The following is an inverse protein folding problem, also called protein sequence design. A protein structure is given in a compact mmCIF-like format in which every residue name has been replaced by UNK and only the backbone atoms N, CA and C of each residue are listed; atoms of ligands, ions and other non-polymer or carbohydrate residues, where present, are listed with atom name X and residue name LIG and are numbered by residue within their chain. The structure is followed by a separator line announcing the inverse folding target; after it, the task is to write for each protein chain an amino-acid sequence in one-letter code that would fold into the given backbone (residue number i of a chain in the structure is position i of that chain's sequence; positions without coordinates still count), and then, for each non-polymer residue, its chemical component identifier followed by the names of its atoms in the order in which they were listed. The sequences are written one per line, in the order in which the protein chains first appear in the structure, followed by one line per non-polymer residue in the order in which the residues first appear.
data_IF_347994435059
#
_entry.id   IF_347994435059
#
_cell.length_a   1.000
_cell.length_b   1.000
_cell.length_c   1.000
_cell.angle_alpha   90.00
_cell.angle_beta   90.00
_cell.angle_gamma   90.00
#
_symmetry.space_group_name_H-M   'P 1'
#
loop_
_entity.id
_entity.type
_entity.pdbx_description
1 polymer ?
2 polymer ?
3 non-polymer ?
4 water ?
#
# COMPACT_ATOMS: atom_id res chain seq x y z
N UNK A 1 16.96 -1.30 7.87
CA UNK A 1 16.27 -2.47 8.46
C UNK A 1 16.42 -2.62 9.98
N UNK A 2 16.68 -1.52 10.71
CA UNK A 2 16.88 -1.58 12.16
C UNK A 2 16.37 -0.45 13.10
N UNK A 3 16.41 0.83 12.70
CA UNK A 3 15.89 1.81 13.67
C UNK A 3 14.38 1.59 13.80
N UNK A 4 13.79 1.93 14.95
CA UNK A 4 12.36 1.70 15.08
C UNK A 4 11.56 2.84 14.42
N UNK A 5 10.73 2.47 13.44
CA UNK A 5 9.94 3.42 12.68
C UNK A 5 8.43 3.10 12.74
N UNK A 6 7.62 4.01 12.20
CA UNK A 6 6.18 3.81 12.25
C UNK A 6 5.56 4.54 11.08
N UNK A 7 4.60 3.90 10.42
CA UNK A 7 3.92 4.55 9.32
C UNK A 7 2.45 4.66 9.74
N UNK A 8 1.90 5.89 9.72
CA UNK A 8 0.50 6.09 10.05
C UNK A 8 -0.16 6.03 8.68
N UNK A 9 -0.83 4.92 8.48
CA UNK A 9 -1.45 4.59 7.21
C UNK A 9 -2.95 4.81 7.16
N UNK A 10 -3.40 5.59 6.19
CA UNK A 10 -4.83 5.79 6.05
C UNK A 10 -5.34 4.97 4.86
N UNK A 11 -6.36 4.16 5.10
CA UNK A 11 -6.98 3.40 4.00
C UNK A 11 -8.23 4.16 3.53
N UNK A 12 -8.55 4.03 2.25
CA UNK A 12 -9.73 4.67 1.66
C UNK A 12 -10.43 3.60 0.81
N UNK A 13 -11.73 3.43 1.03
CA UNK A 13 -12.53 2.43 0.33
C UNK A 13 -13.50 3.17 -0.60
N UNK A 14 -13.42 2.92 -1.91
CA UNK A 14 -14.30 3.62 -2.85
C UNK A 14 -15.73 3.06 -2.93
N UNK A 15 -16.58 3.71 -3.71
CA UNK A 15 -17.96 3.26 -3.83
C UNK A 15 -18.08 1.85 -4.38
N UNK A 16 -17.30 1.52 -5.40
CA UNK A 16 -17.40 0.19 -5.98
C UNK A 16 -17.09 -0.89 -4.96
N UNK A 17 -16.01 -0.72 -4.20
CA UNK A 17 -15.71 -1.72 -3.19
C UNK A 17 -16.78 -1.72 -2.10
N UNK A 18 -17.25 -0.54 -1.70
CA UNK A 18 -18.28 -0.47 -0.66
C UNK A 18 -19.47 -1.32 -1.12
N UNK A 19 -19.89 -1.15 -2.37
CA UNK A 19 -21.03 -1.91 -2.91
C UNK A 19 -20.74 -3.41 -3.01
N UNK A 20 -19.52 -3.74 -3.42
CA UNK A 20 -19.13 -5.13 -3.58
C UNK A 20 -19.31 -5.88 -2.27
N UNK A 21 -19.12 -5.17 -1.16
CA UNK A 21 -19.27 -5.80 0.14
C UNK A 21 -20.67 -5.62 0.70
N UNK A 22 -21.62 -5.39 -0.20
CA UNK A 22 -23.02 -5.20 0.18
C UNK A 22 -23.21 -4.02 1.15
N UNK A 23 -22.44 -2.96 0.93
CA UNK A 23 -22.52 -1.77 1.78
C UNK A 23 -22.45 -2.05 3.27
N UNK A 24 -21.71 -3.10 3.64
CA UNK A 24 -21.55 -3.49 5.02
C UNK A 24 -20.22 -2.94 5.56
N UNK A 25 -20.27 -1.83 6.30
CA UNK A 25 -19.05 -1.23 6.84
C UNK A 25 -18.32 -2.15 7.83
N UNK A 26 -19.06 -2.89 8.65
CA UNK A 26 -18.43 -3.80 9.60
C UNK A 26 -17.69 -4.92 8.87
N UNK A 27 -18.28 -5.42 7.79
CA UNK A 27 -17.66 -6.50 7.01
C UNK A 27 -16.37 -6.02 6.36
N UNK A 28 -16.42 -4.82 5.80
CA UNK A 28 -15.27 -4.24 5.14
C UNK A 28 -14.13 -3.99 6.13
N UNK A 29 -14.47 -3.46 7.31
CA UNK A 29 -13.47 -3.17 8.34
C UNK A 29 -12.74 -4.43 8.76
N UNK A 30 -13.51 -5.48 9.02
CA UNK A 30 -12.95 -6.76 9.44
C UNK A 30 -12.03 -7.31 8.35
N UNK A 31 -12.45 -7.16 7.11
CA UNK A 31 -11.65 -7.64 5.99
C UNK A 31 -10.32 -6.91 5.89
N UNK A 32 -10.36 -5.58 5.98
CA UNK A 32 -9.12 -4.81 5.89
C UNK A 32 -8.24 -4.99 7.12
N UNK A 33 -8.84 -5.12 8.30
CA UNK A 33 -8.03 -5.31 9.50
C UNK A 33 -7.23 -6.62 9.39
N UNK A 34 -7.85 -7.66 8.84
CA UNK A 34 -7.18 -8.95 8.67
C UNK A 34 -5.97 -8.74 7.76
N UNK A 35 -6.17 -7.96 6.71
CA UNK A 35 -5.08 -7.73 5.78
C UNK A 35 -3.98 -6.88 6.40
N UNK A 36 -4.38 -5.83 7.10
CA UNK A 36 -3.40 -4.95 7.74
C UNK A 36 -2.62 -5.74 8.79
N UNK A 37 -3.29 -6.62 9.54
CA UNK A 37 -2.55 -7.43 10.51
C UNK A 37 -1.42 -8.26 9.85
N UNK A 38 -1.66 -8.74 8.64
CA UNK A 38 -0.62 -9.51 7.96
C UNK A 38 0.44 -8.52 7.50
N UNK A 39 0.02 -7.35 7.02
CA UNK A 39 1.00 -6.34 6.62
C UNK A 39 1.92 -6.04 7.80
N UNK A 40 1.38 -6.02 9.02
CA UNK A 40 2.21 -5.72 10.19
C UNK A 40 3.28 -6.81 10.35
N UNK A 41 2.92 -8.06 10.07
CA UNK A 41 3.88 -9.15 10.18
C UNK A 41 4.95 -9.02 9.08
N UNK A 42 4.53 -8.58 7.90
CA UNK A 42 5.45 -8.41 6.79
C UNK A 42 6.50 -7.35 7.12
N UNK A 43 6.08 -6.27 7.76
CA UNK A 43 7.07 -5.24 8.09
C UNK A 43 7.83 -5.41 9.39
N UNK A 44 7.38 -6.35 10.22
CA UNK A 44 8.02 -6.61 11.50
C UNK A 44 9.56 -6.75 11.38
N UNK A 45 10.07 -7.56 10.42
CA UNK A 45 11.53 -7.73 10.28
C UNK A 45 12.29 -6.42 10.07
N UNK A 46 11.63 -5.40 9.53
CA UNK A 46 12.28 -4.12 9.29
C UNK A 46 12.10 -3.15 10.44
N UNK A 47 11.48 -3.61 11.52
CA UNK A 47 11.24 -2.79 12.70
C UNK A 47 10.37 -1.58 12.34
N UNK A 48 9.47 -1.78 11.38
CA UNK A 48 8.57 -0.71 10.95
C UNK A 48 7.16 -1.08 11.35
N UNK A 49 6.59 -0.25 12.22
CA UNK A 49 5.26 -0.43 12.76
C UNK A 49 4.24 0.19 11.81
N UNK A 50 3.17 -0.53 11.53
CA UNK A 50 2.13 0.03 10.68
C UNK A 50 0.96 0.29 11.60
N UNK A 51 0.48 1.53 11.62
CA UNK A 51 -0.67 1.87 12.43
C UNK A 51 -1.73 2.50 11.51
N UNK A 52 -2.99 2.12 11.66
CA UNK A 52 -4.04 2.69 10.82
C UNK A 52 -4.53 4.00 11.42
N UNK A 53 -4.47 5.07 10.63
CA UNK A 53 -4.95 6.38 11.08
C UNK A 53 -6.48 6.39 10.88
N UNK A 54 -6.97 5.42 10.11
CA UNK A 54 -8.39 5.29 9.83
C UNK A 54 -8.68 4.50 8.56
N UNK A 55 -9.96 4.19 8.36
CA UNK A 55 -10.42 3.53 7.14
C UNK A 55 -11.59 4.40 6.68
N UNK A 56 -11.35 5.23 5.68
CA UNK A 56 -12.40 6.12 5.19
C UNK A 56 -13.17 5.43 4.11
N UNK A 57 -14.48 5.32 4.31
CA UNK A 57 -15.33 4.68 3.33
C UNK A 57 -16.17 5.72 2.59
N UNK A 58 -16.10 5.69 1.27
CA UNK A 58 -16.87 6.62 0.44
C UNK A 58 -18.24 5.97 0.24
N UNK A 59 -19.04 5.97 1.30
CA UNK A 59 -20.37 5.37 1.32
C UNK A 59 -21.40 6.08 0.44
N UNK A 60 -21.26 7.40 0.32
CA UNK A 60 -22.19 8.19 -0.47
C UNK A 60 -21.69 8.55 -1.86
N UNK A 61 -20.41 8.87 -1.97
CA UNK A 61 -19.86 9.21 -3.27
C UNK A 61 -18.36 9.16 -3.30
N UNK A 62 -17.84 8.88 -4.49
CA UNK A 62 -16.40 8.84 -4.71
C UNK A 62 -15.88 10.28 -4.71
N UNK A 63 -14.79 10.55 -3.99
CA UNK A 63 -14.29 11.91 -3.96
C UNK A 63 -13.34 12.18 -5.12
N UNK A 64 -13.06 11.13 -5.90
CA UNK A 64 -12.28 11.28 -7.12
C UNK A 64 -12.99 10.33 -8.08
N UNK A 65 -12.70 10.44 -9.36
CA UNK A 65 -13.30 9.54 -10.34
C UNK A 65 -12.32 8.36 -10.38
N UNK A 66 -12.76 7.17 -9.96
CA UNK A 66 -11.87 6.00 -9.97
C UNK A 66 -11.92 5.36 -11.36
N UNK A 67 -10.86 5.55 -12.13
CA UNK A 67 -10.78 5.05 -13.50
C UNK A 67 -9.97 3.76 -13.67
N UNK A 68 -10.39 2.88 -14.61
CA UNK A 68 -9.68 1.62 -14.87
C UNK A 68 -8.23 1.88 -15.25
N UNK A 69 -7.93 3.09 -15.71
CA UNK A 69 -6.54 3.41 -16.04
C UNK A 69 -5.81 3.72 -14.71
N UNK A 70 -5.13 2.71 -14.17
CA UNK A 70 -4.42 2.85 -12.90
C UNK A 70 -3.56 4.08 -12.75
N UNK A 71 -2.72 4.35 -13.75
CA UNK A 71 -1.83 5.50 -13.73
C UNK A 71 -2.60 6.78 -13.44
N UNK A 72 -3.71 6.93 -14.14
CA UNK A 72 -4.53 8.11 -13.96
C UNK A 72 -5.14 8.12 -12.56
N UNK A 73 -5.62 6.97 -12.11
CA UNK A 73 -6.25 6.90 -10.80
C UNK A 73 -5.26 7.19 -9.68
N UNK A 74 -4.04 6.69 -9.78
CA UNK A 74 -3.06 6.96 -8.74
C UNK A 74 -2.77 8.46 -8.66
N UNK A 75 -2.59 9.09 -9.83
CA UNK A 75 -2.34 10.53 -9.90
C UNK A 75 -3.47 11.31 -9.23
N UNK A 76 -4.71 11.01 -9.60
CA UNK A 76 -5.89 11.67 -9.03
C UNK A 76 -5.99 11.43 -7.52
N UNK A 77 -5.76 10.18 -7.13
CA UNK A 77 -5.83 9.84 -5.71
C UNK A 77 -4.76 10.56 -4.89
N UNK A 78 -3.52 10.57 -5.38
CA UNK A 78 -2.42 11.23 -4.68
C UNK A 78 -2.71 12.73 -4.52
N UNK A 79 -3.26 13.34 -5.55
CA UNK A 79 -3.58 14.77 -5.49
C UNK A 79 -4.67 15.04 -4.47
N UNK A 80 -5.71 14.22 -4.50
CA UNK A 80 -6.82 14.35 -3.56
C UNK A 80 -6.29 14.22 -2.13
N UNK A 81 -5.32 13.35 -1.91
CA UNK A 81 -4.75 13.19 -0.57
C UNK A 81 -4.08 14.49 -0.18
N UNK A 82 -3.30 15.03 -1.11
CA UNK A 82 -2.57 16.27 -0.91
C UNK A 82 -3.48 17.44 -0.58
N UNK A 83 -4.44 17.69 -1.47
CA UNK A 83 -5.36 18.82 -1.32
C UNK A 83 -6.58 18.68 -0.42
N UNK A 84 -7.10 17.47 -0.25
CA UNK A 84 -8.27 17.30 0.58
C UNK A 84 -8.10 16.43 1.82
N UNK A 85 -7.54 15.23 1.68
CA UNK A 85 -7.42 14.38 2.86
C UNK A 85 -6.51 14.95 3.93
N UNK A 86 -5.31 15.39 3.57
CA UNK A 86 -4.39 15.87 4.59
C UNK A 86 -4.87 17.07 5.42
N UNK A 87 -5.87 17.80 4.93
CA UNK A 87 -6.42 18.95 5.68
C UNK A 87 -7.27 18.45 6.85
N UNK A 88 -7.71 17.19 6.77
CA UNK A 88 -8.56 16.61 7.82
C UNK A 88 -7.91 15.49 8.61
N UNK A 89 -7.18 14.65 7.89
CA UNK A 89 -6.55 13.49 8.51
C UNK A 89 -5.05 13.45 8.24
N UNK A 90 -4.28 13.72 9.28
CA UNK A 90 -2.86 13.68 9.12
C UNK A 90 -2.50 12.19 8.99
N UNK A 91 -1.64 11.89 8.04
CA UNK A 91 -1.24 10.50 7.82
C UNK A 91 0.05 10.56 7.01
N UNK A 92 0.82 9.49 7.09
CA UNK A 92 2.10 9.44 6.39
C UNK A 92 1.94 8.88 4.99
N UNK A 93 0.82 8.20 4.76
CA UNK A 93 0.57 7.55 3.47
C UNK A 93 -0.89 7.13 3.46
N UNK A 94 -1.55 7.19 2.29
CA UNK A 94 -2.93 6.72 2.16
C UNK A 94 -2.93 5.72 1.01
N UNK A 95 -3.77 4.69 1.12
CA UNK A 95 -3.87 3.66 0.11
C UNK A 95 -5.33 3.41 -0.27
N UNK A 96 -5.66 3.64 -1.53
CA UNK A 96 -7.01 3.45 -2.02
C UNK A 96 -7.26 1.97 -2.26
N UNK A 97 -8.43 1.49 -1.83
CA UNK A 97 -8.87 0.11 -2.01
C UNK A 97 -10.11 0.25 -2.90
N UNK A 98 -10.08 -0.37 -4.08
CA UNK A 98 -11.20 -0.25 -5.01
C UNK A 98 -11.61 -1.54 -5.69
N UNK A 99 -12.89 -1.68 -6.04
CA UNK A 99 -13.33 -2.89 -6.73
C UNK A 99 -13.26 -2.69 -8.25
N UNK A 100 -12.75 -1.53 -8.66
CA UNK A 100 -12.57 -1.22 -10.08
C UNK A 100 -11.44 -2.10 -10.66
N UNK A 101 -11.74 -2.81 -11.75
CA UNK A 101 -10.76 -3.69 -12.40
C UNK A 101 -9.91 -2.84 -13.33
N UNK A 102 -8.68 -2.58 -12.91
CA UNK A 102 -7.76 -1.77 -13.69
C UNK A 102 -7.51 -2.48 -15.02
N UNK A 103 -7.20 -1.70 -16.05
CA UNK A 103 -6.94 -2.28 -17.36
C UNK A 103 -5.64 -3.05 -17.30
N UNK A 104 -5.59 -4.16 -18.02
CA UNK A 104 -4.38 -4.95 -18.01
C UNK A 104 -4.36 -5.81 -16.75
N UNK A 105 -3.17 -6.28 -16.39
CA UNK A 105 -3.01 -7.16 -15.24
C UNK A 105 -2.57 -6.41 -13.98
N UNK A 106 -2.56 -5.08 -14.05
CA UNK A 106 -2.17 -4.26 -12.91
C UNK A 106 -3.20 -4.38 -11.79
N UNK A 107 -2.76 -4.72 -10.57
CA UNK A 107 -3.71 -4.83 -9.46
C UNK A 107 -3.35 -3.88 -8.32
N UNK A 108 -2.31 -3.08 -8.56
CA UNK A 108 -1.85 -2.10 -7.58
C UNK A 108 -0.85 -1.12 -8.21
N UNK A 109 -0.77 0.09 -7.66
CA UNK A 109 0.17 1.08 -8.16
C UNK A 109 0.53 2.06 -7.04
N UNK A 110 1.77 2.54 -7.08
CA UNK A 110 2.29 3.48 -6.09
C UNK A 110 3.48 4.24 -6.65
N UNK A 111 3.81 5.38 -6.05
CA UNK A 111 4.99 6.13 -6.50
C UNK A 111 6.16 5.58 -5.69
N UNK A 112 7.35 5.55 -6.30
CA UNK A 112 8.52 5.00 -5.63
C UNK A 112 9.35 6.00 -4.80
N UNK A 113 9.69 5.59 -3.58
CA UNK A 113 10.49 6.43 -2.69
C UNK A 113 9.86 7.75 -2.27
N UNK A 114 8.54 7.76 -2.13
CA UNK A 114 7.81 8.97 -1.76
C UNK A 114 7.23 9.00 -0.34
N UNK A 115 7.54 7.99 0.48
CA UNK A 115 7.01 7.97 1.86
C UNK A 115 7.21 9.33 2.57
N UNK A 116 6.14 9.85 3.18
CA UNK A 116 6.13 11.14 3.89
C UNK A 116 5.81 12.35 3.00
N UNK A 117 6.03 12.20 1.70
CA UNK A 117 5.77 13.28 0.75
C UNK A 117 4.29 13.72 0.65
N UNK A 118 4.03 15.01 0.91
CA UNK A 118 2.67 15.54 0.88
C UNK A 118 1.89 15.32 -0.40
N UNK A 119 2.57 15.25 -1.53
CA UNK A 119 1.83 15.03 -2.77
C UNK A 119 1.87 13.63 -3.36
N UNK A 120 2.88 12.83 -3.02
CA UNK A 120 3.00 11.49 -3.60
C UNK A 120 3.10 10.29 -2.66
N UNK A 121 2.94 10.46 -1.35
CA UNK A 121 3.00 9.27 -0.48
C UNK A 121 1.63 8.61 -0.57
N UNK A 122 1.43 7.89 -1.68
CA UNK A 122 0.15 7.25 -1.93
C UNK A 122 0.27 5.97 -2.76
N UNK A 123 -0.79 5.18 -2.74
CA UNK A 123 -0.83 3.96 -3.52
C UNK A 123 -2.27 3.58 -3.74
N UNK A 124 -2.52 2.71 -4.72
CA UNK A 124 -3.87 2.26 -4.99
C UNK A 124 -3.82 0.74 -5.11
N UNK A 125 -4.92 0.10 -4.72
CA UNK A 125 -5.01 -1.35 -4.67
C UNK A 125 -6.36 -1.82 -5.20
N UNK A 126 -6.35 -2.77 -6.14
CA UNK A 126 -7.59 -3.36 -6.63
C UNK A 126 -7.82 -4.56 -5.71
N UNK A 127 -9.04 -4.69 -5.21
CA UNK A 127 -9.47 -5.78 -4.32
C UNK A 127 -9.65 -7.02 -5.21
N UNK A 128 -8.52 -7.55 -5.68
CA UNK A 128 -8.50 -8.64 -6.64
C UNK A 128 -8.53 -10.09 -6.17
N UNK A 129 -8.39 -10.33 -4.87
CA UNK A 129 -8.40 -11.70 -4.34
C UNK A 129 -9.10 -11.59 -3.01
N UNK A 130 -9.79 -12.65 -2.61
CA UNK A 130 -10.47 -12.65 -1.31
C UNK A 130 -9.54 -13.19 -0.20
N UNK A 131 -8.37 -13.70 -0.58
CA UNK A 131 -7.47 -14.28 0.40
C UNK A 131 -6.69 -13.19 1.15
N UNK A 132 -6.82 -13.15 2.48
CA UNK A 132 -6.09 -12.11 3.21
C UNK A 132 -4.61 -11.98 2.87
N UNK A 133 -3.90 -13.10 2.85
CA UNK A 133 -2.47 -13.06 2.57
C UNK A 133 -2.15 -12.41 1.23
N UNK A 134 -2.89 -12.80 0.19
CA UNK A 134 -2.61 -12.26 -1.13
C UNK A 134 -2.84 -10.76 -1.19
N UNK A 135 -3.87 -10.27 -0.49
CA UNK A 135 -4.12 -8.83 -0.51
C UNK A 135 -3.12 -8.06 0.36
N UNK A 136 -2.67 -8.66 1.45
CA UNK A 136 -1.69 -8.00 2.31
C UNK A 136 -0.37 -7.87 1.56
N UNK A 137 -0.01 -8.92 0.82
CA UNK A 137 1.23 -8.88 0.05
C UNK A 137 1.11 -7.78 -1.01
N UNK A 138 -0.06 -7.65 -1.62
CA UNK A 138 -0.28 -6.62 -2.65
C UNK A 138 -0.15 -5.22 -2.04
N UNK A 139 -0.76 -5.05 -0.88
CA UNK A 139 -0.68 -3.78 -0.18
C UNK A 139 0.77 -3.49 0.26
N UNK A 140 1.46 -4.51 0.74
CA UNK A 140 2.85 -4.36 1.18
C UNK A 140 3.81 -4.09 0.02
N UNK A 141 3.51 -4.62 -1.15
CA UNK A 141 4.36 -4.39 -2.33
C UNK A 141 4.30 -2.90 -2.69
N UNK A 142 3.09 -2.34 -2.69
CA UNK A 142 2.95 -0.92 -2.99
C UNK A 142 3.59 -0.03 -1.91
N UNK A 143 3.40 -0.37 -0.64
CA UNK A 143 4.01 0.41 0.43
C UNK A 143 5.53 0.26 0.34
N UNK A 144 5.98 -0.91 -0.09
CA UNK A 144 7.42 -1.11 -0.21
C UNK A 144 8.00 -0.18 -1.26
N UNK A 145 7.29 -0.01 -2.37
CA UNK A 145 7.76 0.92 -3.41
C UNK A 145 7.83 2.33 -2.82
N UNK A 146 6.82 2.70 -2.03
CA UNK A 146 6.77 4.01 -1.37
C UNK A 146 8.00 4.17 -0.48
N UNK A 147 8.46 3.05 0.10
CA UNK A 147 9.61 3.03 0.98
C UNK A 147 10.96 2.86 0.24
N UNK A 148 10.97 3.14 -1.05
CA UNK A 148 12.20 3.07 -1.82
C UNK A 148 12.62 1.71 -2.37
N UNK A 149 11.72 0.73 -2.32
CA UNK A 149 12.07 -0.61 -2.84
C UNK A 149 11.80 -0.79 -4.31
N UNK A 150 12.76 -1.37 -5.02
CA UNK A 150 12.57 -1.67 -6.43
C UNK A 150 12.18 -3.13 -6.48
N UNK A 151 11.88 -3.64 -7.67
CA UNK A 151 11.51 -5.03 -7.82
C UNK A 151 12.67 -5.95 -7.59
N UNK A 152 12.36 -7.16 -7.14
CA UNK A 152 13.38 -8.16 -6.89
C UNK A 152 13.88 -8.71 -8.21
N UNK A 153 15.19 -8.90 -8.31
CA UNK A 153 15.76 -9.52 -9.48
C UNK A 153 15.61 -10.96 -9.00
N UNK A 154 14.60 -11.65 -9.51
CA UNK A 154 14.32 -13.02 -9.11
C UNK A 154 15.49 -14.01 -9.12
N UNK A 155 16.49 -13.76 -9.96
CA UNK A 155 17.65 -14.65 -10.04
C UNK A 155 18.75 -14.23 -9.06
N UNK A 156 19.05 -12.93 -9.04
CA UNK A 156 20.09 -12.37 -8.17
C UNK A 156 19.77 -12.31 -6.68
N UNK A 157 18.54 -11.94 -6.33
CA UNK A 157 18.17 -11.82 -4.92
C UNK A 157 17.96 -13.19 -4.29
N UNK A 158 18.02 -13.26 -2.96
CA UNK A 158 17.90 -14.53 -2.25
C UNK A 158 16.48 -15.10 -2.10
N UNK A 159 15.55 -14.59 -2.90
CA UNK A 159 14.17 -15.04 -2.81
C UNK A 159 13.44 -14.82 -4.13
N UNK A 160 12.65 -15.79 -4.58
CA UNK A 160 11.89 -15.61 -5.80
C UNK A 160 10.39 -15.65 -5.51
N UNK A 161 10.02 -15.61 -4.24
CA UNK A 161 8.59 -15.58 -3.91
C UNK A 161 8.29 -14.49 -2.89
N UNK A 162 9.19 -13.51 -2.79
CA UNK A 162 9.08 -12.42 -1.83
C UNK A 162 8.23 -11.20 -2.25
N UNK A 163 7.98 -10.33 -1.28
CA UNK A 163 7.11 -9.17 -1.47
C UNK A 163 7.35 -8.38 -2.75
N UNK A 164 8.60 -8.00 -3.02
CA UNK A 164 8.84 -7.16 -4.19
C UNK A 164 9.03 -7.82 -5.56
N UNK A 165 8.58 -9.06 -5.68
CA UNK A 165 8.62 -9.74 -6.98
C UNK A 165 7.71 -8.90 -7.87
N UNK A 166 8.11 -8.67 -9.13
CA UNK A 166 7.37 -7.87 -10.12
C UNK A 166 5.90 -8.30 -10.30
N UNK A 167 5.67 -9.60 -10.20
CA UNK A 167 4.32 -10.12 -10.32
C UNK A 167 4.00 -10.85 -9.04
N UNK A 168 2.76 -10.72 -8.60
CA UNK A 168 2.33 -11.40 -7.38
C UNK A 168 2.34 -12.91 -7.62
N UNK A 169 3.00 -13.64 -6.72
CA UNK A 169 3.07 -15.10 -6.84
C UNK A 169 1.70 -15.66 -6.51
N UNK A 170 1.41 -16.82 -7.07
CA UNK A 170 0.15 -17.49 -6.81
C UNK A 170 0.08 -17.86 -5.32
N UNK A 171 1.22 -18.21 -4.73
CA UNK A 171 1.30 -18.58 -3.32
C UNK A 171 2.56 -17.88 -2.73
N UNK A 172 2.42 -16.59 -2.35
CA UNK A 172 3.48 -15.74 -1.80
C UNK A 172 3.99 -15.92 -0.37
N UNK A 173 5.22 -15.47 -0.14
CA UNK A 173 5.81 -15.48 1.19
C UNK A 173 5.57 -14.06 1.71
N UNK A 174 5.62 -13.90 3.04
CA UNK A 174 5.47 -12.59 3.69
C UNK A 174 6.87 -11.94 3.78
N UNK A 175 7.88 -12.69 3.34
CA UNK A 175 9.28 -12.28 3.42
C UNK A 175 9.77 -11.28 2.38
N UNK A 176 10.74 -10.45 2.78
CA UNK A 176 11.36 -9.48 1.89
C UNK A 176 12.72 -10.08 1.51
N UNK A 177 13.15 -9.88 0.27
CA UNK A 177 14.46 -10.39 -0.17
C UNK A 177 15.57 -9.55 0.41
N UNK A 178 16.81 -10.04 0.27
CA UNK A 178 17.94 -9.26 0.71
C UNK A 178 17.98 -7.95 -0.07
N UNK A 179 17.64 -8.01 -1.35
CA UNK A 179 17.66 -6.79 -2.17
C UNK A 179 16.73 -5.70 -1.64
N UNK A 180 15.54 -6.12 -1.24
CA UNK A 180 14.54 -5.21 -0.70
C UNK A 180 15.05 -4.59 0.59
N UNK A 181 15.71 -5.38 1.43
CA UNK A 181 16.21 -4.84 2.68
C UNK A 181 17.27 -3.79 2.43
N UNK A 182 18.11 -4.03 1.42
CA UNK A 182 19.18 -3.08 1.10
C UNK A 182 18.58 -1.81 0.54
N UNK A 183 17.52 -1.94 -0.24
CA UNK A 183 16.90 -0.74 -0.79
C UNK A 183 16.29 0.10 0.34
N UNK A 184 15.70 -0.56 1.33
CA UNK A 184 15.10 0.18 2.45
C UNK A 184 16.20 0.87 3.25
N UNK A 185 17.35 0.21 3.41
CA UNK A 185 18.46 0.85 4.13
C UNK A 185 18.93 2.07 3.35
N UNK A 186 18.93 1.97 2.03
CA UNK A 186 19.36 3.09 1.22
C UNK A 186 18.40 4.25 1.32
N UNK A 187 17.11 3.94 1.34
CA UNK A 187 16.08 4.97 1.45
C UNK A 187 16.25 5.73 2.75
N UNK A 188 16.42 5.00 3.85
CA UNK A 188 16.60 5.63 5.15
C UNK A 188 17.85 6.51 5.14
N UNK A 189 18.96 5.95 4.68
CA UNK A 189 20.22 6.68 4.63
C UNK A 189 20.20 7.88 3.71
N UNK A 190 19.85 7.66 2.46
CA UNK A 190 19.83 8.73 1.49
C UNK A 190 18.64 9.69 1.52
N UNK A 191 17.44 9.15 1.68
CA UNK A 191 16.23 9.98 1.66
C UNK A 191 15.78 10.55 2.99
N UNK A 192 16.18 9.91 4.08
CA UNK A 192 15.84 10.37 5.41
C UNK A 192 14.38 10.81 5.65
N UNK A 193 13.43 9.87 5.57
CA UNK A 193 12.00 10.11 5.78
C UNK A 193 11.71 10.44 7.26
N UNK A 194 11.74 11.72 7.61
CA UNK A 194 11.52 12.13 8.99
C UNK A 194 10.21 11.66 9.66
N UNK A 195 9.11 11.68 8.92
CA UNK A 195 7.80 11.31 9.45
C UNK A 195 7.65 9.92 10.06
N UNK A 196 8.48 8.96 9.65
CA UNK A 196 8.37 7.61 10.22
C UNK A 196 9.29 7.45 11.45
N UNK A 197 10.18 8.42 11.65
CA UNK A 197 11.15 8.39 12.75
C UNK A 197 10.77 9.29 13.94
N UNK A 198 9.67 10.03 13.81
CA UNK A 198 9.21 10.96 14.86
C UNK A 198 8.84 10.35 16.23
N UNK A 199 8.31 11.17 17.14
CA UNK A 199 7.91 10.73 18.49
C UNK A 199 6.60 11.42 18.91
N UNK B 1 -2.21 -9.90 -10.33
CA UNK B 1 -0.93 -10.32 -10.98
C UNK B 1 0.16 -9.23 -11.00
N UNK B 2 -0.06 -8.14 -11.71
CA UNK B 2 0.96 -7.10 -11.74
C UNK B 2 0.82 -6.02 -10.65
N UNK B 3 1.79 -5.88 -9.77
CA UNK B 3 1.57 -4.87 -8.74
C UNK B 3 2.29 -3.57 -8.92
X LIG C 1 5.88 -3.16 -8.34
#
# INVERSE_FOLDING_TARGET
ASPQVSVTLQLVVDSSMFAKYNGDAKKIVTVLDTRVNIMKSIFKPLLLLITLSGIEMWTSKDLITVKPAGDLTLSLFADWRQTLLLSRILNDNAQLQTAVDFRGAVVGLAFVGTMCNAKYSAGIIQDFSAIPLLMAVVMAHELGHNLGMLHDDGYSCDCDVCIMAPSLSSDPTKVFSNCSLILYEDFLSNEEPDCIDNASNN
KNL
ZN ZN
#
